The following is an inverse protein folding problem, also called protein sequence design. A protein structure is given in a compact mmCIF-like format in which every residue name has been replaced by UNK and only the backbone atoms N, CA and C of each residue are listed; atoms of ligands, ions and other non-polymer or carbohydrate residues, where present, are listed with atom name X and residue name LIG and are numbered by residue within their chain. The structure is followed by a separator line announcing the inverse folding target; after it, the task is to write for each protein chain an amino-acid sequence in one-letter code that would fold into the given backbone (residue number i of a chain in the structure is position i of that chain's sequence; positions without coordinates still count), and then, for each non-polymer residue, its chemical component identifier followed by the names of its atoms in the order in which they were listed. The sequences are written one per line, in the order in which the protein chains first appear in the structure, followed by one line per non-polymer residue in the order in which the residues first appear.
data_IF_637338164805
#
_entry.id   IF_637338164805
#
_cell.length_a   1.000
_cell.length_b   1.000
_cell.length_c   1.000
_cell.angle_alpha   90.00
_cell.angle_beta   90.00
_cell.angle_gamma   90.00
#
_symmetry.space_group_name_H-M   'P 1'
#
loop_
_entity.id
_entity.type
_entity.pdbx_description
1 polymer ?
#
# COMPACT_ATOMS: atom_id res chain seq x y z
N UNK A 1 -44.31 -36.47 18.65
CA UNK A 1 -44.01 -35.55 17.19
C UNK A 1 -42.39 -35.88 17.29
N UNK A 2 -41.81 -36.37 16.34
CA UNK A 2 -40.56 -36.78 15.61
C UNK A 2 -40.58 -36.12 14.97
N UNK A 3 -39.56 -34.70 15.20
CA UNK A 3 -39.43 -33.80 14.37
C UNK A 3 -38.85 -34.48 12.90
N UNK A 4 -38.94 -34.53 11.42
CA UNK A 4 -38.46 -35.34 10.56
C UNK A 4 -36.98 -34.81 10.56
N UNK A 5 -36.13 -35.95 10.23
CA UNK A 5 -34.86 -35.71 10.39
C UNK A 5 -34.59 -34.46 9.18
N UNK A 6 -34.72 -34.78 8.17
CA UNK A 6 -35.12 -33.15 7.05
C UNK A 6 -34.81 -32.30 7.38
N UNK A 7 -35.71 -31.58 8.56
CA UNK A 7 -35.76 -30.31 8.76
C UNK A 7 -34.14 -30.25 10.04
N UNK A 8 -34.26 -31.21 10.61
CA UNK A 8 -33.01 -30.56 11.48
C UNK A 8 -31.39 -31.14 10.66
N UNK A 9 -31.43 -31.25 9.26
CA UNK A 9 -30.17 -31.70 8.66
C UNK A 9 -30.18 -30.10 8.22
N UNK A 10 -31.58 -29.39 7.29
CA UNK A 10 -31.70 -28.60 6.30
C UNK A 10 -31.22 -26.74 7.55
N UNK A 11 -31.95 -27.02 8.90
CA UNK A 11 -30.99 -26.08 9.90
C UNK A 11 -29.66 -26.17 10.55
N UNK A 12 -29.06 -27.71 10.02
CA UNK A 12 -27.78 -27.64 10.59
C UNK A 12 -26.51 -27.03 9.08
N UNK A 13 -27.29 -27.37 7.61
CA UNK A 13 -26.17 -27.11 6.69
C UNK A 13 -26.50 -25.41 6.87
N UNK A 14 -27.42 -24.76 6.64
CA UNK A 14 -27.74 -23.28 6.80
C UNK A 14 -26.81 -22.69 7.61
N UNK A 15 -27.16 -23.16 8.80
CA UNK A 15 -26.15 -22.56 10.18
C UNK A 15 -24.42 -22.79 9.55
N UNK A 16 -24.49 -23.77 8.66
CA UNK A 16 -22.67 -24.36 8.45
C UNK A 16 -22.78 -22.99 7.82
N UNK A 17 -23.29 -22.81 6.26
CA UNK A 17 -23.22 -22.19 5.27
C UNK A 17 -23.10 -20.52 5.91
N UNK A 18 -23.97 -19.99 6.49
CA UNK A 18 -24.07 -18.96 7.21
C UNK A 18 -22.70 -18.51 7.81
N UNK A 19 -22.15 -19.20 8.58
CA UNK A 19 -21.40 -18.96 9.25
C UNK A 19 -19.69 -18.98 8.62
N UNK A 20 -19.43 -19.56 6.90
CA UNK A 20 -18.99 -19.65 6.32
C UNK A 20 -18.85 -18.94 5.74
N UNK A 21 -20.01 -18.14 5.44
CA UNK A 21 -20.04 -16.71 4.06
C UNK A 21 -19.63 -15.98 5.42
N UNK A 22 -20.06 -15.32 6.06
CA UNK A 22 -19.87 -14.30 7.43
C UNK A 22 -18.10 -14.79 7.37
N UNK A 23 -17.63 -15.60 7.80
CA UNK A 23 -16.13 -15.23 7.75
C UNK A 23 -15.52 -15.35 6.58
N UNK A 24 -15.88 -15.82 5.20
CA UNK A 24 -15.34 -14.76 4.27
C UNK A 24 -15.54 -13.68 3.71
N UNK A 25 -16.83 -12.81 4.59
CA UNK A 25 -17.46 -11.80 4.13
C UNK A 25 -15.97 -10.65 5.03
N UNK A 26 -15.56 -11.31 6.00
CA UNK A 26 -15.21 -10.20 7.10
C UNK A 26 -13.60 -10.68 7.03
N UNK A 27 -12.91 -11.58 6.13
CA UNK A 27 -11.96 -12.19 5.88
C UNK A 27 -11.60 -11.02 4.68
N UNK A 28 -12.60 -10.72 3.53
CA UNK A 28 -12.20 -9.68 2.43
C UNK A 28 -12.36 -8.28 3.06
N UNK A 29 -13.59 -7.96 3.83
CA UNK A 29 -13.11 -6.89 4.31
C UNK A 29 -11.79 -6.27 5.09
N UNK A 30 -11.39 -7.45 5.98
CA UNK A 30 -10.11 -7.00 6.72
C UNK A 30 -8.72 -6.99 5.66
N UNK A 31 -9.07 -7.62 4.18
CA UNK A 31 -7.82 -7.37 3.34
C UNK A 31 -8.20 -6.24 2.52
N UNK A 32 -9.17 -5.65 1.92
CA UNK A 32 -9.58 -4.94 1.50
C UNK A 32 -9.08 -3.70 2.55
N UNK A 33 -9.57 -3.76 3.78
CA UNK A 33 -9.13 -2.81 4.53
C UNK A 33 -7.39 -2.60 4.95
N UNK A 34 -6.44 -3.50 4.84
CA UNK A 34 -5.61 -3.67 5.24
C UNK A 34 -4.74 -3.41 3.95
N UNK A 35 -5.11 -3.03 2.38
CA UNK A 35 -4.72 -2.74 1.75
C UNK A 35 -5.18 -1.40 1.57
N UNK A 36 -5.99 -0.49 2.12
CA UNK A 36 -6.14 0.61 2.14
C UNK A 36 -5.26 1.73 3.32
N UNK A 37 -4.99 0.58 3.92
CA UNK A 37 -4.48 1.14 6.16
C UNK A 37 -2.67 0.60 5.55
N UNK A 38 -2.32 0.23 4.73
CA UNK A 38 -0.71 -0.18 4.00
C UNK A 38 -0.16 1.57 3.86
N UNK A 39 -0.57 2.64 3.91
CA UNK A 39 0.20 3.62 3.95
C UNK A 39 -0.17 4.39 5.44
N UNK A 40 -0.81 3.76 5.81
CA UNK A 40 -1.25 4.04 7.61
C UNK A 40 -0.54 4.16 8.53
N UNK A 41 -0.21 2.49 8.57
CA UNK A 41 0.09 1.34 9.73
C UNK A 41 2.04 2.21 9.96
N UNK A 42 1.86 1.76 11.39
CA UNK A 42 3.17 2.02 12.11
C UNK A 42 4.29 1.58 11.96
N UNK A 43 4.12 0.14 11.39
CA UNK A 43 4.99 -0.72 11.17
C UNK A 43 5.84 -0.86 10.05
N UNK A 44 6.69 0.28 9.43
CA UNK A 44 7.65 0.77 8.68
C UNK A 44 9.06 0.13 9.33
N UNK A 45 9.17 -1.38 8.66
CA UNK A 45 10.35 -1.90 8.84
C UNK A 45 11.85 -1.39 8.94
N UNK A 46 12.07 -0.85 9.96
CA UNK A 46 13.74 -0.40 10.37
C UNK A 46 14.84 -0.27 8.62
N UNK A 47 14.34 -1.37 8.23
CA UNK A 47 15.21 -2.14 7.11
C UNK A 47 15.14 -0.89 5.92
N UNK A 48 13.94 -0.12 5.72
CA UNK A 48 12.89 0.66 4.78
C UNK A 48 13.40 2.15 4.83
N UNK A 49 14.01 1.67 6.16
CA UNK A 49 14.51 3.70 6.68
C UNK A 49 15.69 4.24 5.40
N UNK A 50 15.78 5.10 5.34
CA UNK A 50 17.13 5.75 4.40
C UNK A 50 17.31 6.99 5.26
N UNK A 51 18.72 7.18 5.71
CA UNK A 51 18.92 8.59 6.63
C UNK A 51 19.69 8.90 5.74
N UNK A 52 19.67 10.49 5.22
CA UNK A 52 20.57 11.44 4.48
C UNK A 52 20.61 12.48 5.05
N UNK A 53 21.83 13.22 4.96
CA UNK A 53 21.71 14.85 5.56
C UNK A 53 20.84 15.66 4.51
N UNK A 54 20.92 15.55 3.31
CA UNK A 54 19.74 16.26 2.66
C UNK A 54 18.84 15.23 1.72
N UNK A 55 17.31 15.36 1.66
CA UNK A 55 16.92 14.75 0.71
C UNK A 55 16.12 15.15 -0.41
N UNK A 56 17.47 15.27 -1.97
CA UNK A 56 17.17 16.14 -3.36
C UNK A 56 15.84 15.42 -3.79
N UNK A 57 15.91 15.91 -4.93
CA UNK A 57 14.50 15.31 -6.40
C UNK A 57 15.52 14.54 -6.78
N UNK A 58 16.08 14.26 -7.18
CA UNK A 58 17.22 13.17 -7.79
C UNK A 58 17.22 12.18 -6.93
N UNK A 59 17.59 11.94 -6.01
CA UNK A 59 17.64 10.95 -5.14
C UNK A 59 16.35 10.55 -4.36
N UNK A 60 14.61 11.01 -4.47
CA UNK A 60 13.94 10.71 -4.09
C UNK A 60 13.25 10.16 -5.74
N UNK A 61 13.72 10.96 -6.82
CA UNK A 61 13.13 10.40 -8.29
C UNK A 61 13.64 8.69 -8.80
N UNK A 62 14.80 8.36 -8.20
CA UNK A 62 16.06 7.44 -8.35
C UNK A 62 15.27 6.28 -7.35
N UNK A 63 15.06 7.10 -6.08
CA UNK A 63 14.43 5.75 -5.02
C UNK A 63 12.75 5.40 -5.75
N UNK A 64 12.03 6.14 -6.02
CA UNK A 64 10.55 5.59 -7.02
C UNK A 64 11.00 4.65 -8.05
N UNK A 65 11.97 5.44 -8.45
CA UNK A 65 12.08 4.52 -9.94
C UNK A 65 12.22 3.05 -9.72
N UNK A 66 13.32 2.24 -8.59
CA UNK A 66 13.91 1.51 -7.80
C UNK A 66 12.53 0.78 -7.16
N UNK A 67 11.58 1.44 -6.92
CA UNK A 67 10.25 1.25 -6.36
C UNK A 67 9.19 0.43 -7.48
N UNK A 68 9.10 1.32 -8.34
CA UNK A 68 7.96 0.66 -9.53
C UNK A 68 8.93 -0.67 -10.10
N UNK A 69 9.81 -0.52 -10.61
CA UNK A 69 10.82 -2.00 -10.73
C UNK A 69 10.43 -2.70 -10.58
N UNK A 70 10.52 -2.93 -8.65
CA UNK A 70 10.18 -3.82 -8.03
C UNK A 70 9.14 -4.46 -7.84
N UNK A 71 8.30 -3.62 -7.79
CA UNK A 71 6.58 -3.89 -7.79
C UNK A 71 5.68 -3.84 -8.79
N UNK A 72 6.01 -3.02 -9.93
CA UNK A 72 5.51 -2.96 -10.83
C UNK A 72 4.61 -4.57 -11.87
N UNK A 73 5.74 -5.73 -11.45
CA UNK A 73 5.16 -7.08 -12.02
C UNK A 73 4.80 -7.83 -10.69
N UNK A 74 4.47 -6.76 -9.72
CA UNK A 74 4.16 -7.73 -8.08
C UNK A 74 2.27 -8.33 -7.89
N UNK A 75 1.93 -8.67 -8.30
CA UNK A 75 0.12 -9.19 -8.86
C UNK A 75 -0.40 -8.82 -7.30
N UNK A 76 -0.26 -8.38 -5.60
CA UNK A 76 -0.36 -8.81 -4.89
C UNK A 76 -1.34 -7.72 -4.02
N UNK A 77 -0.10 -6.61 -3.86
CA UNK A 77 -0.18 -5.73 -2.70
C UNK A 77 0.49 -4.06 -2.79
N UNK A 78 -0.10 -2.92 -2.33
CA UNK A 78 0.49 -1.65 -2.43
C UNK A 78 1.90 -1.91 -0.87
N UNK A 79 2.65 -1.17 -1.23
CA UNK A 79 3.62 -1.55 -0.60
C UNK A 79 4.99 -0.31 -0.09
N UNK A 80 4.86 -0.10 1.22
CA UNK A 80 5.70 1.16 1.22
C UNK A 80 7.38 0.55 0.99
N UNK A 81 7.93 1.18 0.39
CA UNK A 81 9.30 0.76 -0.55
C UNK A 81 10.60 1.10 0.33
N UNK A 82 10.17 2.74 0.54
CA UNK A 82 11.54 3.64 1.49
C UNK A 82 10.53 4.54 2.45
N UNK A 83 11.61 5.14 3.20
CA UNK A 83 11.25 6.06 4.19
C UNK A 83 12.68 6.77 4.05
N UNK A 84 12.60 7.95 3.14
CA UNK A 84 14.01 9.30 3.37
C UNK A 84 13.67 10.27 4.24
N UNK A 85 14.74 9.70 5.47
CA UNK A 85 14.76 10.96 6.41
C UNK A 85 15.80 11.76 6.03
N UNK A 86 15.67 13.14 6.48
CA UNK A 86 16.43 14.16 6.67
C UNK A 86 15.94 15.41 5.83
N UNK A 87 16.71 16.46 5.85
CA UNK A 87 16.42 17.65 5.10
C UNK A 87 15.84 17.81 4.13
N UNK A 88 14.30 17.65 3.67
CA UNK A 88 13.71 18.04 2.26
C UNK A 88 13.94 19.19 1.59
N UNK A 89 15.28 18.92 0.47
CA UNK A 89 15.10 20.15 -0.14
C UNK A 89 14.78 19.72 -1.71
N UNK A 90 13.72 18.44 -1.86
CA UNK A 90 13.52 18.19 -2.77
C UNK A 90 12.07 18.74 -3.20
N UNK A 91 11.64 19.37 -4.68
CA UNK A 91 10.48 19.71 -5.58
C UNK A 91 9.93 19.06 -5.90
N UNK A 92 8.51 18.92 -6.15
CA UNK A 92 7.43 17.74 -6.42
C UNK A 92 7.34 17.85 -8.22
N UNK A 93 8.10 19.16 -9.06
CA UNK A 93 8.07 19.62 -10.42
C UNK A 93 9.68 18.58 -10.88
N UNK A 94 10.35 18.73 -10.07
CA UNK A 94 11.80 17.93 -10.53
C UNK A 94 12.01 16.78 -10.26
N UNK A 95 11.18 15.98 -9.41
CA UNK A 95 11.02 14.59 -9.00
C UNK A 95 10.23 14.20 -10.19
N UNK A 96 9.52 14.83 -10.81
CA UNK A 96 8.59 14.40 -11.85
C UNK A 96 9.55 14.23 -12.95
N UNK A 97 10.22 15.59 -13.21
CA UNK A 97 11.18 15.63 -14.56
C UNK A 97 12.14 14.94 -14.36
N UNK A 98 12.61 14.06 -13.08
CA UNK A 98 14.12 13.43 -12.70
C UNK A 98 13.32 11.57 -12.96
N UNK A 99 12.21 11.71 -13.07
CA UNK A 99 11.78 10.48 -13.09
C UNK A 99 11.69 9.57 -13.89
N UNK A 100 12.17 8.34 -14.60
CA UNK A 100 12.59 7.43 -15.59
C UNK A 100 11.64 6.83 -16.46
N UNK A 101 10.29 7.09 -15.53
CA UNK A 101 9.13 6.85 -16.09
C UNK A 101 7.97 7.66 -17.12
N UNK A 102 7.01 7.33 -17.46
CA UNK A 102 5.47 7.96 -17.58
C UNK A 102 5.39 9.19 -16.63
N UNK A 103 4.81 10.04 -16.94
CA UNK A 103 4.35 11.06 -15.70
C UNK A 103 3.34 10.76 -14.95
N UNK A 104 2.70 9.75 -15.69
CA UNK A 104 1.44 9.09 -15.79
C UNK A 104 1.34 8.48 -14.28
N UNK A 105 1.98 7.77 -14.06
CA UNK A 105 2.88 6.89 -13.01
C UNK A 105 3.62 6.90 -11.86
N UNK A 106 3.55 7.84 -11.93
CA UNK A 106 4.07 8.70 -10.29
C UNK A 106 3.09 10.09 -9.74
N UNK A 107 2.99 9.63 -8.74
CA UNK A 107 2.19 11.07 -7.39
C UNK A 107 2.84 11.63 -6.48
N UNK A 108 2.92 12.60 -6.52
CA UNK A 108 3.96 13.20 -5.81
C UNK A 108 3.41 14.56 -4.74
N UNK A 109 3.62 14.25 -3.45
CA UNK A 109 3.31 15.71 -2.82
C UNK A 109 4.34 15.37 -1.47
N UNK A 110 5.06 16.80 -1.66
CA UNK A 110 5.55 16.88 -0.97
C UNK A 110 5.19 18.07 -0.29
N UNK A 111 3.92 18.36 0.06
CA UNK A 111 3.38 20.10 0.46
C UNK A 111 3.80 19.79 2.33
N UNK A 112 4.07 19.37 2.72
CA UNK A 112 4.55 19.25 4.01
C UNK A 112 5.71 17.96 4.48
N UNK A 113 6.35 17.86 3.25
CA UNK A 113 7.79 17.31 3.65
C UNK A 113 8.98 18.07 4.38
N UNK A 114 8.63 17.69 5.83
CA UNK A 114 10.17 18.65 6.07
C UNK A 114 11.42 17.53 6.73
N UNK A 115 11.28 16.90 6.69
CA UNK A 115 12.17 15.55 7.47
C UNK A 115 12.10 14.46 7.28
N UNK A 116 11.38 14.36 6.29
CA UNK A 116 10.89 13.08 5.62
C UNK A 116 10.00 12.91 4.20
N UNK A 117 10.55 11.59 3.66
CA UNK A 117 9.86 11.60 2.51
C UNK A 117 9.83 10.39 2.31
N UNK A 118 7.96 9.48 2.47
CA UNK A 118 7.24 7.90 2.34
C UNK A 118 7.56 8.05 0.70
N UNK A 119 8.27 7.00 0.09
CA UNK A 119 7.96 6.39 -1.30
C UNK A 119 7.27 4.93 -1.30
N UNK A 120 6.40 4.79 -1.88
CA UNK A 120 5.34 3.28 -1.56
C UNK A 120 4.74 3.04 -3.55
N UNK A 121 4.92 1.91 -3.37
CA UNK A 121 3.80 1.64 -4.99
C UNK A 121 2.70 1.28 -4.25
N UNK A 122 1.90 2.05 -5.42
CA UNK A 122 0.26 2.12 -4.94
C UNK A 122 -0.46 1.12 -5.91
N UNK A 123 -0.65 0.30 -5.92
CA UNK A 123 -1.46 -1.61 -6.30
C UNK A 123 -2.79 -1.08 -7.19
N UNK A 124 -3.47 -0.39 -6.34
CA UNK A 124 -5.20 -0.08 -6.72
C UNK A 124 -5.03 1.56 -8.23
N UNK A 125 -3.91 2.17 -7.92
CA UNK A 125 -4.09 2.83 -8.95
C UNK A 125 -3.15 2.41 -10.13
N UNK A 126 -1.67 2.04 -9.56
CA UNK A 126 -0.94 1.18 -10.35
C UNK A 126 0.34 2.25 -10.50
N UNK A 127 0.62 2.77 -9.10
CA UNK A 127 1.56 4.33 -9.47
C UNK A 127 2.40 4.24 -8.01
N UNK A 128 3.30 4.74 -8.75
CA UNK A 128 4.31 4.87 -7.59
C UNK A 128 3.10 6.52 -6.59
N UNK A 129 3.63 7.07 -5.28
CA UNK A 129 3.10 7.81 -4.42
C UNK A 129 4.57 8.01 -3.43
N UNK A 130 4.83 9.67 -3.55
CA UNK A 130 5.85 10.16 -2.70
C UNK A 130 5.42 10.90 -1.97
N UNK A 131 5.09 10.85 -0.53
CA UNK A 131 4.39 11.58 0.36
C UNK A 131 5.60 12.49 1.35
N UNK A 132 5.07 13.47 1.17
CA UNK A 132 6.26 14.04 2.92
C UNK A 132 5.01 14.17 4.16
#
# INVERSE_FOLDING_TARGET
MEMPITVIITLFVAVVVGVVIINLASDMITDSKSKLDAWNDEDVDDEKIIELDSVLSTSVANLAAECYKKYYNQEAESAVCFVVLGDVSASESEVVAAYPYSEDSIDVDLSNAKNAVRIGYDFVDNKIKVKG
#
